data_IF_218681503836
#
_entry.id   IF_218681503836
#
_cell.length_a   1.000
_cell.length_b   1.000
_cell.length_c   1.000
_cell.angle_alpha   90.00
_cell.angle_beta   90.00
_cell.angle_gamma   90.00
#
_symmetry.space_group_name_H-M   'P 1'
#
loop_
_entity.id
_entity.type
_entity.pdbx_description
1 polymer ?
#
# COMPACT_ATOMS: atom_id res chain seq x y z
N UNK A 1 12.23 -5.14 18.10
CA UNK A 1 11.14 -6.04 17.15
C UNK A 1 10.79 -6.98 17.03
N UNK A 2 10.11 -7.94 17.36
CA UNK A 2 9.57 -9.26 17.70
C UNK A 2 10.22 -10.20 16.68
N UNK A 3 11.02 -11.14 16.39
CA UNK A 3 11.37 -11.69 15.28
C UNK A 3 10.02 -12.23 14.33
N UNK A 4 10.57 -12.04 13.30
CA UNK A 4 9.68 -12.43 11.97
C UNK A 4 8.82 -10.99 11.73
N UNK A 5 9.35 -10.11 11.97
CA UNK A 5 8.15 -9.14 12.15
C UNK A 5 9.11 -8.38 10.57
N UNK A 6 10.41 -8.08 11.34
CA UNK A 6 11.18 -7.59 9.92
C UNK A 6 10.83 -7.90 8.47
N UNK A 7 10.77 -9.07 8.12
CA UNK A 7 10.61 -9.56 6.71
C UNK A 7 9.05 -8.89 6.04
N UNK A 8 8.33 -8.76 7.01
CA UNK A 8 6.62 -8.30 6.61
C UNK A 8 7.00 -6.68 6.08
N UNK A 9 7.63 -5.73 6.96
CA UNK A 9 8.14 -4.11 6.88
C UNK A 9 8.86 -4.20 5.39
N UNK A 10 10.42 -5.46 5.32
CA UNK A 10 10.96 -5.21 4.09
C UNK A 10 10.06 -5.22 2.96
N UNK A 11 9.18 -6.31 2.82
CA UNK A 11 8.47 -6.40 1.68
C UNK A 11 7.72 -5.61 1.54
N UNK A 12 7.08 -4.78 2.31
CA UNK A 12 6.26 -3.28 2.39
C UNK A 12 7.09 -3.03 1.70
N UNK A 13 8.30 -2.54 2.18
CA UNK A 13 9.14 -1.81 1.46
C UNK A 13 9.39 -1.28 0.03
N UNK A 14 10.02 -2.91 0.19
CA UNK A 14 9.88 -3.34 -1.40
C UNK A 14 9.29 -2.58 -2.34
N UNK A 15 7.78 -2.94 -2.00
CA UNK A 15 6.63 -2.39 -2.83
C UNK A 15 6.79 -1.34 -3.24
N UNK A 16 6.97 -0.44 -1.64
CA UNK A 16 6.85 1.24 -1.87
C UNK A 16 8.03 1.51 -2.90
N UNK A 17 9.39 0.68 -2.83
CA UNK A 17 9.86 1.23 -3.42
C UNK A 17 9.89 1.14 -4.92
N UNK A 18 9.10 0.27 -5.66
CA UNK A 18 8.50 0.17 -7.38
C UNK A 18 7.60 1.24 -7.81
N UNK A 19 7.07 1.97 -6.44
CA UNK A 19 6.41 3.44 -7.05
C UNK A 19 7.54 4.72 -6.62
N UNK A 20 7.91 4.46 -5.29
CA UNK A 20 9.06 5.83 -4.90
C UNK A 20 10.46 4.89 -5.21
N UNK A 21 10.59 5.32 -6.91
CA UNK A 21 12.76 5.00 -6.43
C UNK A 21 13.08 5.23 -5.60
N UNK A 22 14.18 4.44 -5.32
CA UNK A 22 15.32 5.02 -4.66
C UNK A 22 16.01 6.17 -5.21
N UNK A 23 16.29 7.30 -3.84
CA UNK A 23 16.73 8.24 -4.28
C UNK A 23 15.63 9.71 -4.65
N UNK A 24 14.52 9.54 -4.98
CA UNK A 24 13.63 10.15 -5.20
C UNK A 24 13.06 10.80 -3.84
N UNK A 25 13.20 12.38 -3.79
CA UNK A 25 12.29 13.14 -3.27
C UNK A 25 11.06 12.53 -2.47
N UNK A 26 10.84 12.91 -1.10
CA UNK A 26 9.80 12.86 -0.70
C UNK A 26 8.56 14.36 -0.91
N UNK A 27 9.54 15.12 -1.23
CA UNK A 27 8.99 16.63 -0.39
C UNK A 27 8.05 17.16 -1.78
N UNK A 28 7.89 16.35 -2.69
CA UNK A 28 7.00 16.37 -3.82
C UNK A 28 5.68 15.62 -3.27
N UNK A 29 5.24 14.75 -2.42
CA UNK A 29 4.10 14.02 -2.33
C UNK A 29 3.39 14.24 -1.36
N UNK A 30 2.11 14.74 -1.44
CA UNK A 30 1.18 15.45 -0.74
C UNK A 30 0.58 13.55 -0.22
N UNK A 31 -0.12 13.73 0.90
CA UNK A 31 -0.39 13.39 1.73
C UNK A 31 -1.54 12.24 1.18
N UNK A 32 -2.08 12.75 -0.19
CA UNK A 32 -2.98 12.36 -1.08
C UNK A 32 -2.05 11.14 -1.94
N UNK A 33 -1.15 11.54 -2.62
CA UNK A 33 -0.84 10.56 -2.69
C UNK A 33 -0.28 9.13 -2.26
N UNK A 34 0.49 9.77 -1.24
CA UNK A 34 0.85 8.44 -0.07
C UNK A 34 -0.67 7.88 -0.34
N UNK A 35 -1.28 8.28 0.44
CA UNK A 35 -3.17 7.72 0.42
C UNK A 35 -3.13 6.42 -0.70
N UNK A 36 -2.76 7.21 -1.83
CA UNK A 36 -2.99 6.51 -3.24
C UNK A 36 -2.03 5.35 -3.08
N UNK A 37 -0.82 5.64 -3.28
CA UNK A 37 0.45 4.74 -2.96
C UNK A 37 0.22 3.15 -2.24
N UNK A 38 -0.29 3.47 -0.76
CA UNK A 38 -0.68 3.03 -0.08
C UNK A 38 -2.01 2.09 -0.42
N UNK A 39 -2.78 2.62 -1.20
CA UNK A 39 -4.09 2.23 -1.17
C UNK A 39 -3.85 0.52 -2.16
N UNK A 40 -2.78 1.20 -3.00
CA UNK A 40 -2.60 0.49 -4.32
C UNK A 40 -1.75 -1.11 -3.61
N UNK A 41 -0.60 -1.15 -2.82
CA UNK A 41 0.03 -1.55 -2.24
C UNK A 41 -1.34 -2.91 -1.42
N UNK A 42 -2.23 -2.20 -0.36
CA UNK A 42 -2.70 -3.03 0.66
C UNK A 42 -3.84 -3.52 -0.08
N UNK A 43 -4.24 -2.99 -1.74
CA UNK A 43 -5.02 -4.08 -2.47
C UNK A 43 -4.03 -4.94 -2.98
N UNK A 44 -3.21 -5.41 -3.11
CA UNK A 44 -2.05 -7.00 -3.80
C UNK A 44 -2.16 -7.90 -2.53
N UNK A 45 -2.46 -8.94 -3.39
CA UNK A 45 -3.20 -10.37 -2.64
C UNK A 45 -1.26 -10.95 -2.21
N UNK A 46 -1.24 -11.23 -0.88
CA UNK A 46 0.31 -11.50 -0.11
C UNK A 46 -0.51 -13.42 0.09
N UNK A 47 0.77 -14.20 -0.29
CA UNK A 47 1.20 -15.40 -0.15
C UNK A 47 1.01 -15.65 1.21
N UNK A 48 1.91 -14.68 2.28
CA UNK A 48 1.20 -14.64 3.79
C UNK A 48 0.01 -14.61 4.37
N UNK A 49 -0.87 -14.10 3.52
CA UNK A 49 -2.61 -13.90 3.76
C UNK A 49 -3.16 -14.96 3.25
N UNK A 50 -2.88 -15.84 2.64
CA UNK A 50 -3.43 -16.85 1.69
C UNK A 50 -4.30 -16.29 0.85
N UNK A 51 -3.70 -14.86 -0.12
CA UNK A 51 -3.57 -14.68 -1.17
C UNK A 51 -4.40 -13.78 -0.91
N UNK A 52 -5.46 -13.28 0.36
CA UNK A 52 -6.08 -11.91 0.53
C UNK A 52 -5.41 -10.64 0.40
N UNK A 53 -5.73 -9.79 0.08
CA UNK A 53 -4.92 -8.47 0.52
C UNK A 53 -4.47 -8.06 1.99
N UNK A 54 -3.68 -7.10 2.01
CA UNK A 54 -4.04 -6.31 3.57
C UNK A 54 -5.21 -5.73 3.93
N UNK A 55 -5.94 -4.99 2.69
CA UNK A 55 -7.19 -4.78 3.02
C UNK A 55 -8.14 -5.21 3.32
N UNK A 56 -8.04 -6.47 2.72
CA UNK A 56 -9.38 -7.41 3.23
C UNK A 56 -9.32 -7.63 4.25
N UNK A 57 -7.64 -8.34 4.65
CA UNK A 57 -7.20 -8.86 6.13
C UNK A 57 -7.52 -7.89 7.10
N UNK A 58 -7.34 -6.44 7.07
CA UNK A 58 -7.58 -5.42 8.08
C UNK A 58 -9.22 -4.95 8.42
N UNK A 59 -9.66 -5.05 6.90
CA UNK A 59 -11.30 -4.70 6.93
C UNK A 59 -12.06 -5.89 7.83
N UNK A 60 -11.81 -7.47 7.95
CA UNK A 60 -11.96 -8.48 8.64
C UNK A 60 -11.47 -8.04 10.42
N UNK A 61 -10.28 -7.83 10.40
CA UNK A 61 -10.09 -7.47 11.99
C UNK A 61 -10.73 -6.30 12.80
N UNK A 62 -10.79 -5.18 11.84
CA UNK A 62 -11.14 -3.94 12.30
C UNK A 62 -12.50 -2.88 11.97
N UNK A 63 -13.21 -3.60 10.63
CA UNK A 63 -14.62 -2.76 10.25
C UNK A 63 -14.06 -1.50 9.40
N UNK A 64 -15.56 -1.75 8.56
CA UNK A 64 -15.38 -0.73 7.59
C UNK A 64 -15.56 0.61 7.84
N UNK A 65 -15.99 1.05 8.90
CA UNK A 65 -16.02 2.45 9.48
C UNK A 65 -14.61 2.79 9.77
N UNK A 66 -13.55 1.89 10.57
CA UNK A 66 -12.18 1.96 10.99
C UNK A 66 -11.23 2.73 10.08
N UNK A 67 -11.50 1.72 8.64
CA UNK A 67 -10.48 2.07 7.58
C UNK A 67 -11.00 2.96 6.94
N UNK A 68 -12.10 3.23 6.39
CA UNK A 68 -13.03 4.63 6.15
C UNK A 68 -12.16 6.00 6.88
N UNK A 69 -12.42 5.66 8.25
CA UNK A 69 -11.42 6.81 8.89
C UNK A 69 -9.87 7.10 8.72
N UNK A 70 -9.49 5.84 8.29
CA UNK A 70 -7.87 6.05 8.00
C UNK A 70 -7.63 5.98 6.93
N UNK A 71 -9.16 6.50 5.88
CA UNK A 71 -8.66 6.86 4.65
C UNK A 71 -8.33 5.47 3.41
N UNK A 72 -8.41 4.54 3.83
CA UNK A 72 -8.23 3.44 3.46
C UNK A 72 -8.90 3.41 2.47
N UNK A 73 -8.63 2.20 1.29
CA UNK A 73 -9.63 2.25 0.12
C UNK A 73 -9.29 0.77 -1.07
N UNK A 74 -10.26 0.06 -1.10
CA UNK A 74 -9.86 -1.18 -1.91
C UNK A 74 -9.53 -0.83 -2.68
N UNK A 75 -8.45 -1.36 -4.18
CA UNK A 75 -8.23 -0.91 -5.69
C UNK A 75 -8.88 -2.46 -6.22
N UNK A 76 -9.58 -2.40 -7.35
CA UNK A 76 -9.68 -3.59 -8.16
C UNK A 76 -8.87 -4.13 -8.66
N UNK A 77 -8.75 -5.46 -8.47
CA UNK A 77 -7.25 -6.12 -8.88
C UNK A 77 -6.45 -5.67 -10.09
N UNK A 78 -7.37 -5.50 -10.94
CA UNK A 78 -7.50 -5.29 -12.82
C UNK A 78 -6.48 -3.24 -12.54
N UNK A 79 -6.70 -2.46 -11.75
CA UNK A 79 -6.45 -1.30 -11.39
C UNK A 79 -5.42 -1.07 -10.32
N UNK A 80 -4.68 -1.92 -10.07
CA UNK A 80 -3.47 -2.48 -9.41
C UNK A 80 -2.57 -1.63 -9.85
N UNK A 81 -2.16 -0.71 -9.42
CA UNK A 81 -0.41 -0.41 -10.51
C UNK A 81 0.36 0.09 -9.46
N UNK A 82 1.44 -0.94 -9.30
CA UNK A 82 2.85 -0.28 -8.45
C UNK A 82 3.77 -0.16 -9.04
N UNK A 83 3.95 1.03 -10.19
CA UNK A 83 4.67 1.17 -11.13
C UNK A 83 5.15 2.79 -10.89
N UNK A 84 6.55 3.77 -11.31
CA UNK A 84 6.21 4.50 -10.80
C UNK A 84 5.16 5.88 -11.77
N UNK A 85 4.57 5.59 -12.52
CA UNK A 85 3.72 6.13 -13.03
C UNK A 85 2.45 6.62 -12.68
N UNK A 86 1.97 5.52 -10.93
CA UNK A 86 1.09 5.91 -10.06
C UNK A 86 1.31 7.48 -9.91
N UNK A 87 1.74 8.04 -9.59
CA UNK A 87 1.89 9.20 -8.73
C UNK A 87 3.28 10.01 -10.13
N UNK A 88 3.73 9.93 -11.53
CA UNK A 88 4.00 10.98 -12.10
C UNK A 88 3.42 11.73 -13.25
N UNK A 89 1.82 11.93 -12.63
CA UNK A 89 0.96 12.87 -13.80
C UNK A 89 -0.01 13.23 -12.65
N UNK A 90 0.39 13.48 -11.21
CA UNK A 90 -0.76 14.18 -10.26
C UNK A 90 -0.23 15.97 -9.99
N UNK A 91 0.83 16.07 -10.89
CA UNK A 91 1.28 17.90 -10.81
C UNK A 91 2.06 18.13 -12.86
#
# INVERSE_FOLDING_TARGET
>A
MRGGQKGGVENAHTMLRMVVSKGTSFEYLTQWDVNLIVNHINSTPRKSLDGKTPYDAALESFGENTLKALQLKRISPDEVNLTPKLIRFNH
#
